data_IF_482751617206
#
_entry.id   IF_482751617206
#
_cell.length_a   1.000
_cell.length_b   1.000
_cell.length_c   1.000
_cell.angle_alpha   90.00
_cell.angle_beta   90.00
_cell.angle_gamma   90.00
#
_symmetry.space_group_name_H-M   'P 1'
#
loop_
_entity.id
_entity.type
_entity.pdbx_description
1 polymer ?
#
# COMPACT_ATOMS: atom_id res chain seq x y z
N UNK A 1 -4.12 19.36 1.35
CA UNK A 1 -4.69 18.47 2.33
C UNK A 1 -4.19 18.35 3.86
N UNK A 2 -4.70 18.75 4.98
CA UNK A 2 -3.23 18.73 5.96
C UNK A 2 -3.09 17.42 6.64
N UNK A 3 -2.66 16.65 7.28
CA UNK A 3 -2.25 15.19 7.98
C UNK A 3 -3.63 14.85 8.23
N UNK A 4 -4.48 15.66 9.10
CA UNK A 4 -5.44 14.62 9.42
C UNK A 4 -6.62 14.31 8.46
N UNK A 5 -6.80 14.85 6.83
CA UNK A 5 -7.73 14.76 5.72
C UNK A 5 -7.00 13.63 5.33
N UNK A 6 -5.56 13.50 5.07
CA UNK A 6 -4.73 12.42 4.72
C UNK A 6 -4.50 11.36 5.36
N UNK A 7 -5.13 11.01 6.58
CA UNK A 7 -5.02 9.89 7.32
C UNK A 7 -7.01 10.10 7.83
N UNK A 8 -8.16 10.60 7.26
CA UNK A 8 -9.11 9.92 7.19
C UNK A 8 -9.61 9.68 5.57
N UNK A 9 -8.72 10.29 4.66
CA UNK A 9 -8.46 9.43 3.61
C UNK A 9 -7.93 7.94 3.43
N UNK A 10 -6.65 8.21 3.91
CA UNK A 10 -6.11 6.87 4.04
C UNK A 10 -7.28 5.44 4.82
N UNK A 11 -7.83 6.01 5.77
CA UNK A 11 -8.57 5.24 7.16
C UNK A 11 -9.53 4.70 5.80
N UNK A 12 -10.44 5.46 5.36
CA UNK A 12 -12.02 5.57 4.23
C UNK A 12 -11.32 4.51 3.11
N UNK A 13 -10.30 4.31 3.07
CA UNK A 13 -9.63 3.51 1.57
C UNK A 13 -9.09 2.52 2.09
N UNK A 14 -8.64 2.44 3.25
CA UNK A 14 -8.84 1.14 3.44
C UNK A 14 -9.76 -0.12 4.65
N UNK A 15 -10.85 1.03 4.65
CA UNK A 15 -12.14 0.35 4.91
C UNK A 15 -13.08 -0.18 4.44
N UNK A 16 -12.75 0.91 2.71
CA UNK A 16 -13.29 0.41 1.63
C UNK A 16 -13.26 -1.09 1.15
N UNK A 17 -14.14 -2.23 1.00
CA UNK A 17 -14.06 -3.31 0.54
C UNK A 17 -13.71 -3.65 -0.93
N UNK A 18 -14.19 -2.96 -1.75
CA UNK A 18 -13.89 -3.08 -3.20
C UNK A 18 -11.99 -2.72 -3.29
N UNK A 19 -11.33 -1.86 -2.54
CA UNK A 19 -9.90 -1.20 -2.67
C UNK A 19 -9.33 -2.57 -1.68
N UNK A 20 -9.70 -3.39 -0.61
CA UNK A 20 -9.02 -4.53 -0.18
C UNK A 20 -9.61 -5.73 -1.07
N UNK A 21 -10.39 -5.69 -1.74
CA UNK A 21 -10.68 -7.11 -3.08
C UNK A 21 -9.34 -6.54 -4.05
N UNK A 22 -9.49 -5.33 -4.14
CA UNK A 22 -8.79 -4.74 -5.75
C UNK A 22 -7.23 -4.82 -5.50
N UNK A 23 -6.93 -4.61 -3.81
CA UNK A 23 -5.15 -5.24 -3.26
C UNK A 23 -5.19 -6.11 -3.39
N UNK A 24 -5.77 -7.89 -2.87
CA UNK A 24 -5.82 -8.61 -3.04
C UNK A 24 -5.50 -9.53 -4.08
N UNK A 25 -6.53 -8.64 -5.14
CA UNK A 25 -6.06 -9.32 -6.65
C UNK A 25 -5.27 -8.70 -7.13
N UNK A 26 -4.44 -7.94 -6.80
CA UNK A 26 -3.35 -6.89 -7.76
C UNK A 26 -2.09 -8.06 -7.10
N UNK A 27 -2.07 -8.03 -5.46
CA UNK A 27 -1.25 -9.13 -5.21
C UNK A 27 -0.96 -10.70 -5.55
N UNK A 28 -2.25 -11.03 -6.02
CA UNK A 28 -2.16 -12.62 -6.43
C UNK A 28 -1.99 -12.73 -7.62
N UNK A 29 -2.43 -11.24 -8.53
CA UNK A 29 -1.56 -11.26 -10.21
C UNK A 29 0.18 -11.26 -10.15
N UNK A 30 0.84 -10.41 -9.27
CA UNK A 30 2.31 -10.66 -8.91
C UNK A 30 2.75 -11.63 -8.41
N UNK A 31 1.92 -12.07 -7.37
CA UNK A 31 2.69 -13.75 -7.74
C UNK A 31 2.88 -14.81 -8.68
N UNK A 32 1.40 -14.50 -9.15
CA UNK A 32 1.00 -15.30 -10.43
C UNK A 32 2.47 -14.69 -11.17
N UNK A 33 2.28 -13.67 -12.09
CA UNK A 33 3.57 -13.57 -12.60
C UNK A 33 5.30 -13.70 -12.42
N UNK A 34 5.07 -13.84 -10.98
CA UNK A 34 6.44 -14.49 -10.17
C UNK A 34 6.78 -15.86 -10.59
N UNK A 35 5.27 -16.68 -10.40
CA UNK A 35 5.51 -18.15 -10.46
C UNK A 35 5.69 -18.28 -12.11
N UNK A 36 5.16 -17.64 -12.66
CA UNK A 36 5.39 -17.56 -14.24
C UNK A 36 6.48 -17.55 -15.27
N UNK A 37 7.60 -17.03 -14.14
CA UNK A 37 8.77 -16.30 -14.59
C UNK A 37 9.62 -17.32 -14.83
N UNK A 38 10.36 -17.65 -16.17
CA UNK A 38 11.20 -18.59 -15.97
C UNK A 38 12.31 -18.39 -15.50
N UNK A 39 13.22 -19.79 -15.51
CA UNK A 39 14.77 -19.29 -15.03
C UNK A 39 15.57 -18.87 -16.22
N UNK A 40 16.36 -17.53 -15.90
CA UNK A 40 17.10 -16.91 -16.43
C UNK A 40 16.48 -16.02 -17.21
N UNK A 41 14.97 -15.57 -17.22
CA UNK A 41 14.25 -14.53 -17.67
C UNK A 41 14.29 -13.36 -16.45
N UNK A 42 15.73 -12.23 -16.57
CA UNK A 42 16.35 -11.65 -15.42
C UNK A 42 15.53 -10.32 -15.58
N UNK A 43 14.85 -10.10 -16.53
CA UNK A 43 14.49 -8.49 -17.06
C UNK A 43 12.84 -8.77 -16.78
N UNK A 44 12.07 -9.77 -16.83
CA UNK A 44 10.79 -10.17 -16.09
C UNK A 44 10.73 -10.56 -14.52
N UNK A 45 11.84 -11.21 -14.36
CA UNK A 45 11.81 -10.92 -12.45
C UNK A 45 12.22 -10.18 -12.44
N UNK A 46 13.02 -8.83 -12.95
CA UNK A 46 13.25 -7.42 -12.25
C UNK A 46 11.77 -7.17 -12.36
N UNK A 47 11.12 -6.71 -13.50
CA UNK A 47 9.96 -6.59 -13.16
C UNK A 47 9.13 -6.45 -12.41
N UNK A 48 8.69 -7.95 -12.27
CA UNK A 48 8.09 -8.65 -11.41
C UNK A 48 8.23 -8.24 -9.71
N UNK A 49 9.57 -7.91 -9.37
CA UNK A 49 10.15 -7.35 -7.93
C UNK A 49 9.72 -5.65 -8.00
N UNK A 50 10.20 -5.51 -9.18
CA UNK A 50 9.60 -3.18 -9.17
C UNK A 50 8.00 -3.20 -8.84
N UNK A 51 7.42 -4.27 -9.40
CA UNK A 51 5.69 -4.35 -9.27
C UNK A 51 5.53 -4.76 -7.94
N UNK A 52 6.00 -6.38 -7.39
CA UNK A 52 5.82 -6.05 -5.49
C UNK A 52 6.50 -5.12 -4.77
N UNK A 53 7.50 -4.85 -5.12
CA UNK A 53 8.29 -3.13 -4.48
C UNK A 53 7.40 -2.18 -4.06
N UNK A 54 6.73 -1.87 -5.09
CA UNK A 54 6.26 -0.45 -5.58
C UNK A 54 4.43 -1.03 -4.87
N UNK A 55 4.00 -2.23 -4.68
CA UNK A 55 2.39 -2.78 -4.12
C UNK A 55 2.67 -2.56 -2.71
N UNK A 56 4.05 -2.81 -2.24
CA UNK A 56 4.31 -2.37 -1.05
C UNK A 56 4.72 -1.24 -0.01
N UNK A 57 5.32 -0.31 -1.46
CA UNK A 57 5.60 1.48 -0.70
C UNK A 57 4.22 1.56 -0.66
N UNK A 58 2.98 1.21 -1.87
CA UNK A 58 1.87 2.19 -1.22
C UNK A 58 1.23 1.75 -0.26
N UNK A 59 1.00 0.02 0.50
CA UNK A 59 0.92 -0.11 1.63
C UNK A 59 1.62 0.59 2.79
N UNK A 60 2.44 0.44 2.60
CA UNK A 60 3.78 1.60 4.02
C UNK A 60 2.99 2.61 3.87
N UNK A 61 2.95 3.52 2.56
CA UNK A 61 2.65 4.82 2.44
C UNK A 61 1.36 4.93 3.50
N UNK A 62 0.04 4.25 3.06
CA UNK A 62 -1.00 4.44 3.57
C UNK A 62 -1.32 4.22 4.94
N UNK A 63 -0.21 3.22 5.31
CA UNK A 63 -0.42 2.94 6.92
C UNK A 63 0.21 4.07 7.50
N UNK A 64 1.68 4.62 7.22
CA UNK A 64 2.16 6.15 7.36
C UNK A 64 1.29 7.41 7.63
N UNK A 65 0.24 7.18 6.48
CA UNK A 65 -0.69 8.31 6.85
C UNK A 65 -1.73 8.05 8.16
N UNK A 66 -1.91 7.00 8.76
CA UNK A 66 -2.84 6.71 9.74
C UNK A 66 -1.95 7.37 11.07
N UNK A 67 -0.74 6.72 11.03
CA UNK A 67 0.13 6.67 11.94
C UNK A 67 0.23 8.36 12.22
N UNK A 68 0.70 9.02 11.43
CA UNK A 68 1.10 10.53 11.57
C UNK A 68 -0.46 11.16 12.26
N UNK A 69 -1.77 10.73 11.83
CA UNK A 69 -2.68 11.98 12.41
C UNK A 69 -2.81 11.43 13.75
N UNK A 70 -2.63 10.07 13.91
CA UNK A 70 -2.86 9.72 15.53
C UNK A 70 -1.51 10.46 16.69
N UNK A 71 -0.35 11.12 15.96
CA UNK A 71 0.31 11.78 16.39
C UNK A 71 0.06 13.40 16.29
N UNK A 72 -0.69 13.87 15.31
CA UNK A 72 -1.13 15.15 15.66
C UNK A 72 -2.43 14.91 16.26
N UNK A 73 -3.73 14.30 16.14
CA UNK A 73 -4.48 14.58 17.27
C UNK A 73 -3.95 14.37 18.73
N UNK A 74 -3.42 13.14 19.57
CA UNK A 74 -2.72 13.40 20.60
C UNK A 74 -2.16 14.93 21.37
N UNK A 75 -1.43 14.91 20.03
CA UNK A 75 -0.21 16.47 19.96
C UNK A 75 -1.40 17.87 20.46
N UNK A 76 -2.85 18.03 19.65
CA UNK A 76 -3.59 19.01 20.18
C UNK A 76 -4.39 18.63 21.21
N UNK A 77 -4.62 17.59 21.48
CA UNK A 77 -5.34 16.96 23.14
C UNK A 77 -4.69 17.28 24.50
N UNK A 78 -3.63 17.69 23.94
CA UNK A 78 -1.87 17.86 25.22
C UNK A 78 -1.78 18.86 25.15
N UNK A 79 -2.52 20.42 24.71
CA UNK A 79 -2.38 21.62 24.82
C UNK A 79 -3.81 22.20 25.34
#
# INVERSE_FOLDING_TARGET
>A
MNSLDKANAARRLQENEDFKMMMEAIEADIFEAFRNTKLGATEELNNTHALSHGFKLIQQRLEKYKELAIFEISKNENR
#
